data_IF_237815667717
#
_entry.id   IF_237815667717
#
_cell.length_a   1.000
_cell.length_b   1.000
_cell.length_c   1.000
_cell.angle_alpha   90.00
_cell.angle_beta   90.00
_cell.angle_gamma   90.00
#
_symmetry.space_group_name_H-M   'P 1'
#
loop_
_entity.id
_entity.type
_entity.pdbx_description
1 polymer ?
#
# COMPACT_ATOMS: atom_id res chain seq x y z
N UNK A 1 -15.81 -10.71 16.12
CA UNK A 1 -16.19 -10.08 15.96
C UNK A 1 -17.16 -9.53 15.13
N UNK A 2 -17.40 -10.15 14.16
CA UNK A 2 -18.17 -10.36 12.96
C UNK A 2 -19.74 -10.43 13.53
N UNK A 3 -19.81 -11.71 14.54
CA UNK A 3 -20.97 -11.73 15.31
C UNK A 3 -21.87 -10.57 15.68
N UNK A 4 -21.12 -9.65 16.23
CA UNK A 4 -21.18 -8.57 17.58
C UNK A 4 -20.94 -7.34 16.76
N UNK A 5 -21.38 -7.19 15.32
CA UNK A 5 -21.58 -6.55 15.18
C UNK A 5 -22.47 -5.25 14.72
N UNK A 6 -23.46 -6.18 14.37
CA UNK A 6 -24.92 -5.15 14.45
C UNK A 6 -25.63 -5.32 15.53
N UNK A 7 -25.32 -6.35 16.30
CA UNK A 7 -26.37 -6.65 17.17
C UNK A 7 -25.25 -6.84 18.96
N UNK A 8 -25.38 -6.90 20.20
CA UNK A 8 -24.52 -6.85 21.33
C UNK A 8 -25.08 -8.44 21.83
N UNK A 9 -24.37 -9.50 21.45
CA UNK A 9 -24.72 -10.94 21.97
C UNK A 9 -23.73 -11.54 23.57
N UNK A 10 -24.72 -12.48 23.52
CA UNK A 10 -23.90 -13.13 25.08
C UNK A 10 -22.80 -14.22 24.47
N UNK A 11 -22.10 -14.26 25.18
CA UNK A 11 -20.73 -15.32 24.81
C UNK A 11 -21.10 -16.91 24.42
N UNK A 12 -22.55 -17.25 24.83
CA UNK A 12 -23.07 -18.30 24.73
C UNK A 12 -23.74 -18.45 23.09
N UNK A 13 -24.21 -16.81 22.58
CA UNK A 13 -25.09 -16.18 21.24
C UNK A 13 -23.61 -16.27 20.42
N UNK A 14 -22.37 -16.15 21.01
CA UNK A 14 -21.09 -15.57 19.74
C UNK A 14 -20.84 -17.27 19.45
N UNK A 15 -20.95 -17.82 20.39
CA UNK A 15 -20.41 -19.26 20.22
C UNK A 15 -21.46 -19.93 19.43
N UNK A 16 -22.67 -20.15 19.53
CA UNK A 16 -23.46 -20.77 18.28
C UNK A 16 -23.55 -20.19 17.13
N UNK A 17 -23.64 -18.29 16.39
CA UNK A 17 -23.29 -17.63 15.88
C UNK A 17 -21.64 -17.94 15.00
N UNK A 18 -20.56 -18.60 15.84
CA UNK A 18 -19.56 -18.80 15.15
C UNK A 18 -19.15 -20.15 15.19
N UNK A 19 -19.71 -21.18 15.46
CA UNK A 19 -19.68 -22.42 15.45
C UNK A 19 -18.45 -23.12 16.86
N UNK A 20 -18.09 -22.32 17.53
CA UNK A 20 -17.11 -22.11 17.94
C UNK A 20 -17.30 -22.60 19.26
N UNK A 21 -17.03 -23.66 20.33
CA UNK A 21 -17.09 -23.81 21.70
C UNK A 21 -16.73 -22.81 22.53
N UNK A 22 -17.95 -22.14 23.81
CA UNK A 22 -17.65 -21.32 24.62
C UNK A 22 -16.52 -21.41 25.31
N UNK A 23 -15.39 -22.69 25.68
CA UNK A 23 -14.27 -23.16 26.28
C UNK A 23 -13.24 -22.16 25.71
N UNK A 24 -13.62 -22.29 24.30
CA UNK A 24 -12.00 -21.72 23.84
C UNK A 24 -12.24 -20.07 23.35
N UNK A 25 -13.71 -19.76 23.45
CA UNK A 25 -14.17 -17.94 23.17
C UNK A 25 -13.57 -17.47 24.31
N UNK A 26 -13.29 -17.92 25.84
CA UNK A 26 -13.58 -17.38 26.87
C UNK A 26 -12.15 -15.93 27.02
N UNK A 27 -10.63 -16.94 26.43
CA UNK A 27 -9.69 -15.75 26.28
C UNK A 27 -9.81 -15.32 25.53
N UNK A 28 -10.19 -15.51 23.93
CA UNK A 28 -10.30 -14.67 22.85
C UNK A 28 -10.99 -13.10 23.11
N UNK A 29 -12.72 -13.60 23.82
CA UNK A 29 -13.64 -12.14 23.61
C UNK A 29 -12.64 -11.84 24.80
N UNK A 30 -11.72 -12.44 26.09
CA UNK A 30 -10.84 -11.18 27.00
C UNK A 30 -10.52 -10.85 26.13
N UNK A 31 -9.32 -11.34 25.48
CA UNK A 31 -8.06 -10.57 24.68
C UNK A 31 -8.74 -9.41 23.56
N UNK A 32 -9.91 -9.83 22.95
CA UNK A 32 -10.42 -9.14 22.02
C UNK A 32 -11.14 -7.77 23.03
N UNK A 33 -11.98 -7.75 24.31
CA UNK A 33 -12.20 -6.79 25.22
C UNK A 33 -11.09 -6.02 25.99
N UNK A 34 -9.82 -6.53 26.08
CA UNK A 34 -8.35 -5.94 26.30
C UNK A 34 -7.91 -5.05 25.61
N UNK A 35 -7.73 -4.98 24.39
CA UNK A 35 -7.77 -4.53 23.39
C UNK A 35 -8.51 -3.47 22.45
N UNK A 36 -9.84 -3.42 23.29
CA UNK A 36 -11.17 -2.38 22.72
C UNK A 36 -11.65 -2.79 21.49
N UNK A 37 -11.28 -3.81 20.86
CA UNK A 37 -11.90 -4.47 19.28
C UNK A 37 -13.41 -5.02 19.93
N UNK A 38 -13.38 -5.16 21.10
CA UNK A 38 -14.81 -5.39 21.60
C UNK A 38 -15.12 -4.66 22.90
N UNK A 39 -16.58 -4.43 22.85
CA UNK A 39 -17.14 -3.99 24.37
C UNK A 39 -17.72 -4.63 25.14
N UNK A 40 -17.69 -4.60 26.56
CA UNK A 40 -18.36 -6.05 27.07
C UNK A 40 -19.83 -4.88 27.73
N UNK A 41 -21.20 -4.82 27.78
CA UNK A 41 -21.93 -4.48 28.15
C UNK A 41 -22.57 -5.39 28.93
N UNK A 42 -22.04 -5.44 30.45
CA UNK A 42 -22.83 -6.59 31.23
C UNK A 42 -22.56 -8.19 30.82
N UNK A 43 -23.46 -8.58 30.43
CA UNK A 43 -22.62 -10.30 29.89
C UNK A 43 -22.95 -10.16 28.02
N UNK A 44 -23.15 -8.91 27.38
CA UNK A 44 -22.70 -9.03 25.64
C UNK A 44 -21.61 -8.06 25.79
N UNK A 45 -21.28 -8.81 24.73
CA UNK A 45 -20.49 -8.50 24.12
C UNK A 45 -21.04 -7.31 22.60
N UNK A 46 -19.67 -6.44 21.98
CA UNK A 46 -20.59 -5.58 21.28
C UNK A 46 -19.47 -5.16 20.14
N UNK A 47 -19.16 -5.38 18.95
CA UNK A 47 -18.03 -4.62 18.08
C UNK A 47 -17.46 -3.27 18.40
N UNK A 48 -16.56 -2.89 18.71
CA UNK A 48 -16.03 -1.53 19.14
C UNK A 48 -14.88 -0.95 17.24
N UNK A 49 -14.97 -1.69 16.43
CA UNK A 49 -14.52 -1.30 15.61
C UNK A 49 -15.11 -1.42 14.50
N UNK A 50 -14.98 -0.67 13.23
CA UNK A 50 -15.79 -0.89 11.90
C UNK A 50 -15.15 -1.79 11.30
N UNK A 51 -16.08 -2.88 10.90
CA UNK A 51 -15.86 -3.89 9.86
C UNK A 51 -15.99 -3.60 8.74
N UNK A 52 -15.11 -3.96 7.37
CA UNK A 52 -15.62 -3.60 6.22
C UNK A 52 -16.17 -5.09 5.94
N UNK A 53 -17.73 -5.03 5.17
CA UNK A 53 -18.20 -6.69 5.07
C UNK A 53 -18.18 -6.50 3.59
N UNK A 54 -17.95 -7.73 2.83
CA UNK A 54 -18.07 -7.92 1.92
C UNK A 54 -18.84 -7.22 0.82
N UNK A 55 -20.42 -7.03 1.38
CA UNK A 55 -21.65 -6.42 0.78
C UNK A 55 -20.58 -4.94 0.73
N UNK A 56 -20.38 -4.33 1.55
CA UNK A 56 -19.73 -2.86 2.15
C UNK A 56 -19.10 -2.94 0.39
N UNK A 57 -17.99 -3.62 0.70
CA UNK A 57 -16.60 -3.82 -0.10
C UNK A 57 -17.21 -3.44 -1.46
N UNK A 58 -17.55 -4.58 -1.93
CA UNK A 58 -19.14 -4.15 -3.64
C UNK A 58 -19.52 -3.40 -3.53
N UNK A 59 -20.68 -2.52 -3.05
CA UNK A 59 -21.28 -1.55 -2.86
C UNK A 59 -20.23 -0.16 -3.11
N UNK A 60 -18.70 0.10 -2.74
CA UNK A 60 -17.76 0.51 -2.45
C UNK A 60 -17.38 1.15 -4.08
N UNK A 61 -17.05 -0.49 -4.43
CA UNK A 61 -16.14 -1.07 -5.73
C UNK A 61 -17.43 -0.49 -6.67
N UNK A 62 -18.85 -0.79 -6.57
CA UNK A 62 -19.48 -0.49 -7.84
C UNK A 62 -19.41 1.14 -8.15
N UNK A 63 -19.62 1.97 -6.85
CA UNK A 63 -19.93 3.21 -6.86
C UNK A 63 -18.45 3.78 -7.12
N UNK A 64 -17.53 3.52 -7.09
CA UNK A 64 -16.11 4.05 -7.19
C UNK A 64 -15.86 3.80 -8.62
N UNK A 65 -16.29 2.64 -9.82
CA UNK A 65 -15.58 2.28 -10.62
C UNK A 65 -15.38 3.44 -11.70
N UNK A 66 -16.20 3.81 -12.10
CA UNK A 66 -16.56 4.81 -13.09
C UNK A 66 -15.27 5.80 -12.41
N UNK A 67 -14.86 6.45 -11.35
CA UNK A 67 -14.24 7.23 -11.10
C UNK A 67 -12.99 6.41 -10.95
N UNK A 68 -12.18 5.95 -11.19
CA UNK A 68 -11.47 4.80 -10.80
C UNK A 68 -10.82 4.66 -12.26
N UNK A 69 -11.28 4.12 -13.42
CA UNK A 69 -11.39 4.38 -14.72
C UNK A 69 -10.44 5.54 -14.92
N UNK A 70 -11.18 7.57 -14.84
CA UNK A 70 -10.99 7.85 -15.02
C UNK A 70 -9.55 8.63 -14.27
N UNK A 71 -9.48 8.14 -13.22
CA UNK A 71 -8.02 8.06 -12.55
C UNK A 71 -6.48 6.97 -13.14
N UNK A 72 -7.13 6.26 -13.61
CA UNK A 72 -6.16 5.10 -14.67
C UNK A 72 -5.71 5.79 -16.28
N UNK A 73 -7.41 6.40 -16.53
CA UNK A 73 -6.72 7.34 -18.07
C UNK A 73 -6.10 8.34 -17.84
N UNK A 74 -6.22 9.36 -16.97
CA UNK A 74 -5.55 10.52 -16.28
C UNK A 74 -4.31 10.26 -16.22
N UNK A 75 -3.98 9.33 -15.26
CA UNK A 75 -2.60 8.70 -14.86
C UNK A 75 -1.88 8.20 -16.27
N UNK A 76 -2.85 7.28 -17.22
CA UNK A 76 -2.00 6.62 -18.45
C UNK A 76 -1.52 8.26 -19.25
N UNK A 77 -2.20 8.97 -19.66
CA UNK A 77 -1.96 10.01 -20.34
C UNK A 77 -0.73 11.02 -19.67
N UNK A 78 -1.14 11.30 -18.48
CA UNK A 78 0.09 11.91 -17.86
C UNK A 78 1.48 11.34 -18.05
N UNK A 79 1.42 10.11 -17.77
CA UNK A 79 3.09 9.29 -18.12
C UNK A 79 2.98 9.46 -19.70
N UNK A 80 2.02 9.19 -20.21
CA UNK A 80 2.57 9.39 -22.32
C UNK A 80 2.79 10.33 -22.24
N UNK A 81 2.70 11.73 -22.04
CA UNK A 81 2.44 13.10 -22.48
C UNK A 81 4.21 13.57 -21.56
N UNK A 82 4.51 13.24 -20.38
CA UNK A 82 5.41 13.29 -19.71
C UNK A 82 6.81 12.61 -19.58
N UNK A 83 6.53 11.71 -20.23
CA UNK A 83 7.39 10.27 -19.92
C UNK A 83 9.07 11.22 -20.69
N UNK A 84 8.90 12.14 -21.58
CA UNK A 84 10.34 12.67 -22.08
C UNK A 84 10.81 13.38 -20.60
N UNK A 85 10.12 14.22 -20.06
CA UNK A 85 10.04 15.45 -19.06
C UNK A 85 10.71 14.40 -17.74
N UNK A 86 9.88 13.19 -17.45
CA UNK A 86 11.23 12.44 -16.81
C UNK A 86 12.30 11.50 -17.57
N UNK A 87 12.75 11.30 -18.56
CA UNK A 87 13.92 11.26 -19.03
C UNK A 87 15.13 12.24 -18.83
N UNK A 88 14.41 14.16 -19.24
CA UNK A 88 15.45 14.45 -19.07
C UNK A 88 15.79 15.19 -17.53
N UNK A 89 15.10 14.70 -16.42
CA UNK A 89 15.76 14.45 -15.19
C UNK A 89 16.97 13.83 -14.77
N UNK A 90 16.99 12.68 -15.74
CA UNK A 90 18.54 11.66 -16.13
C UNK A 90 18.99 10.72 -14.59
N UNK A 91 18.12 10.13 -14.12
CA UNK A 91 18.43 9.11 -13.10
C UNK A 91 18.81 7.83 -14.24
N UNK A 92 19.21 7.04 -13.46
CA UNK A 92 19.91 5.55 -13.77
C UNK A 92 18.10 5.05 -13.88
N UNK A 93 18.25 4.45 -15.11
CA UNK A 93 17.12 4.01 -15.70
C UNK A 93 16.37 4.93 -16.62
N UNK A 94 16.64 6.23 -17.09
CA UNK A 94 16.08 7.02 -18.03
C UNK A 94 16.08 6.32 -19.06
N UNK A 95 17.23 5.96 -19.65
CA UNK A 95 17.16 5.07 -20.88
C UNK A 95 16.43 4.19 -21.15
N UNK A 96 15.08 3.29 -19.99
CA UNK A 96 14.87 2.29 -20.56
C UNK A 96 13.95 2.68 -21.80
N UNK A 97 12.97 1.41 -22.39
CA UNK A 97 11.68 2.04 -23.05
C UNK A 97 10.56 2.02 -22.36
N UNK A 98 10.12 2.56 -23.50
CA UNK A 98 8.98 3.87 -23.00
C UNK A 98 7.83 2.60 -22.07
N UNK A 99 7.54 1.43 -22.78
CA UNK A 99 6.66 0.55 -21.58
C UNK A 99 7.14 0.02 -20.65
N UNK A 100 8.66 0.17 -20.51
CA UNK A 100 8.65 -0.10 -19.19
C UNK A 100 9.21 0.56 -18.48
N UNK A 101 9.52 2.10 -18.69
CA UNK A 101 9.43 3.24 -17.73
C UNK A 101 8.31 3.91 -17.39
N UNK A 102 7.11 4.02 -18.39
CA UNK A 102 5.72 3.89 -17.81
C UNK A 102 5.23 2.80 -16.63
N UNK A 103 5.86 1.71 -16.62
CA UNK A 103 5.16 0.81 -15.46
C UNK A 103 6.04 1.17 -14.48
N UNK A 104 7.26 1.42 -14.36
CA UNK A 104 8.61 2.16 -12.88
C UNK A 104 7.52 3.12 -12.78
N UNK A 105 7.49 4.05 -13.93
CA UNK A 105 6.68 5.84 -13.35
C UNK A 105 5.47 5.15 -12.56
N UNK A 106 4.58 4.62 -13.36
CA UNK A 106 3.28 4.01 -12.31
C UNK A 106 3.87 4.32 -10.85
N UNK A 107 4.41 3.27 -10.58
CA UNK A 107 4.73 3.36 -8.83
C UNK A 107 5.20 4.66 -8.50
N UNK A 108 5.52 5.29 -8.85
CA UNK A 108 5.67 6.59 -8.28
C UNK A 108 4.87 7.98 -8.62
N UNK A 109 3.91 7.48 -9.51
CA UNK A 109 2.63 8.22 -9.50
C UNK A 109 1.46 7.71 -8.75
N UNK A 110 1.93 7.00 -7.90
CA UNK A 110 0.78 6.05 -6.61
C UNK A 110 1.50 6.51 -5.54
N UNK A 111 2.55 6.71 -5.33
CA UNK A 111 2.91 7.28 -4.40
C UNK A 111 2.34 8.27 -4.10
N UNK A 112 2.27 9.39 -5.05
CA UNK A 112 1.86 10.78 -5.64
C UNK A 112 0.78 11.09 -5.16
N UNK A 113 -0.42 9.86 -5.27
CA UNK A 113 -1.71 9.82 -5.18
C UNK A 113 -1.61 9.74 -3.69
N UNK A 114 -1.26 8.80 -3.06
CA UNK A 114 -1.05 8.60 -1.66
C UNK A 114 -0.46 9.59 -0.66
N UNK A 115 0.30 10.62 -1.30
CA UNK A 115 0.78 11.78 -0.82
C UNK A 115 -0.59 13.06 -0.80
N UNK A 116 -1.62 12.92 -1.68
CA UNK A 116 -2.43 13.92 -1.78
C UNK A 116 -3.64 13.80 -0.37
N UNK A 117 -3.69 14.65 0.07
CA UNK A 117 -4.38 14.91 1.50
C UNK A 117 -6.30 14.21 0.83
N UNK A 118 -6.69 13.67 1.44
CA UNK A 118 -8.14 13.52 0.79
C UNK A 118 -8.66 14.52 1.43
N UNK A 119 -8.84 15.13 2.07
CA UNK A 119 -9.36 16.24 2.19
C UNK A 119 -10.83 15.83 3.23
N UNK A 120 -10.71 14.69 3.89
CA UNK A 120 -11.87 14.59 4.38
C UNK A 120 -11.83 15.11 6.13
N UNK A 121 -13.08 15.44 6.16
CA UNK A 121 -13.63 16.16 7.69
C UNK A 121 -13.22 14.95 8.34
N UNK A 122 -13.72 13.63 8.58
CA UNK A 122 -13.04 12.75 9.79
C UNK A 122 -11.55 12.59 10.16
N UNK A 123 -11.95 13.22 10.92
CA UNK A 123 -10.44 12.46 12.21
C UNK A 123 -10.70 11.65 12.47
N UNK A 124 -9.35 10.56 12.96
CA UNK A 124 -9.97 9.09 13.50
C UNK A 124 -10.15 9.17 14.76
N UNK A 125 -10.83 8.04 14.94
CA UNK A 125 -11.10 8.13 16.68
C UNK A 125 -9.35 8.37 17.45
N UNK A 126 -9.65 8.83 18.76
CA UNK A 126 -8.30 8.09 19.49
C UNK A 126 -8.59 6.81 19.79
N UNK A 127 -7.89 6.44 19.25
CA UNK A 127 -7.48 4.43 19.91
C UNK A 127 -7.10 4.66 21.71
N UNK A 128 -7.20 3.10 21.73
CA UNK A 128 -7.11 3.02 22.99
C UNK A 128 -5.55 3.41 23.55
N UNK A 129 -4.79 2.83 22.90
CA UNK A 129 -3.15 3.78 23.04
C UNK A 129 -2.84 5.18 22.97
N UNK A 130 -3.92 6.19 22.61
CA UNK A 130 -3.89 7.16 22.60
C UNK A 130 -3.59 7.46 21.41
N UNK A 131 -3.14 7.27 20.07
CA UNK A 131 -2.83 7.52 19.08
C UNK A 131 -4.43 8.09 18.10
N UNK A 132 -4.22 8.56 16.95
CA UNK A 132 -5.67 8.69 16.29
C UNK A 132 -5.32 8.14 15.52
N UNK A 133 -6.28 7.13 14.78
CA UNK A 133 -6.08 5.94 13.62
C UNK A 133 -6.98 5.54 13.70
N UNK A 134 -7.30 4.82 12.34
CA UNK A 134 -8.77 3.95 12.02
C UNK A 134 -8.34 2.89 12.07
N UNK A 135 -9.14 1.75 12.95
CA UNK A 135 -8.65 1.02 13.33
C UNK A 135 -9.90 -0.09 12.46
N UNK A 136 -9.42 -0.64 11.16
CA UNK A 136 -10.31 -1.23 10.12
C UNK A 136 -10.09 -2.94 10.25
N UNK A 137 -11.27 -3.66 10.49
CA UNK A 137 -11.22 -5.06 10.35
C UNK A 137 -12.00 -5.23 8.27
N UNK A 138 -11.57 -6.16 7.80
CA UNK A 138 -12.36 -6.70 7.19
C UNK A 138 -12.80 -8.28 7.02
N UNK A 139 -13.70 -8.46 6.54
CA UNK A 139 -13.97 -9.83 6.21
C UNK A 139 -13.51 -10.88 5.29
N UNK A 140 -12.39 -11.91 5.41
CA UNK A 140 -11.59 -12.57 4.84
C UNK A 140 -11.64 -12.37 3.07
N UNK A 141 -12.77 -12.19 2.74
CA UNK A 141 -13.21 -12.00 1.46
C UNK A 141 -12.82 -10.77 0.43
N UNK A 142 -13.09 -10.06 1.47
CA UNK A 142 -12.81 -8.35 1.22
C UNK A 142 -11.47 -8.20 0.92
N UNK A 143 -10.49 -8.84 1.48
CA UNK A 143 -8.84 -8.93 1.50
C UNK A 143 -8.71 -9.81 0.10
N UNK A 144 -9.54 -9.87 -0.96
CA UNK A 144 -9.17 -10.56 -2.38
C UNK A 144 -8.15 -10.83 -2.72
N UNK A 145 -7.23 -11.87 -3.13
CA UNK A 145 -6.17 -12.41 -3.38
C UNK A 145 -5.07 -11.89 -4.58
N UNK A 146 -5.27 -10.16 -4.51
CA UNK A 146 -4.30 -9.60 -4.78
C UNK A 146 -3.45 -8.35 -3.34
N UNK A 147 -2.16 -8.28 -2.84
CA UNK A 147 -1.89 -7.28 -2.22
C UNK A 147 -1.06 -6.23 -3.59
N UNK A 148 -1.59 -4.85 -2.94
CA UNK A 148 -0.68 -4.06 -3.61
C UNK A 148 0.33 -2.77 -2.30
N UNK A 149 1.63 -2.86 -2.80
CA UNK A 149 2.43 -1.94 -1.40
C UNK A 149 3.58 -1.47 -2.32
N UNK A 150 3.14 -0.19 -2.18
CA UNK A 150 4.40 0.86 -2.74
C UNK A 150 5.68 0.64 -1.30
N UNK A 151 6.98 0.40 -1.69
CA UNK A 151 8.00 1.13 -0.60
C UNK A 151 9.03 2.11 -1.40
N UNK A 152 9.39 3.31 -0.61
CA UNK A 152 10.26 4.06 -0.86
C UNK A 152 11.44 3.31 0.14
N UNK A 153 12.33 3.17 -0.75
CA UNK A 153 13.80 2.79 0.22
C UNK A 153 15.10 4.09 -0.27
N UNK A 154 15.67 4.61 0.67
CA UNK A 154 17.26 5.06 0.98
C UNK A 154 17.95 4.01 0.99
N UNK A 155 19.15 4.70 0.19
CA UNK A 155 20.72 4.02 0.05
C UNK A 155 21.21 5.00 1.09
N UNK A 156 22.81 4.25 1.80
CA UNK A 156 23.67 5.08 2.70
C UNK A 156 23.66 6.03 2.28
N UNK A 157 24.40 6.73 0.80
CA UNK A 157 24.77 7.63 0.16
C UNK A 157 23.37 8.11 -0.54
N UNK A 158 21.91 8.48 0.06
CA UNK A 158 20.91 9.06 0.00
C UNK A 158 20.40 8.94 -1.68
N UNK A 159 20.71 7.64 -2.42
CA UNK A 159 20.34 7.61 -3.54
C UNK A 159 18.62 6.75 -2.95
N UNK A 160 17.51 6.95 -3.80
CA UNK A 160 16.35 6.63 -3.90
C UNK A 160 15.73 5.97 -4.90
N UNK A 161 14.99 4.65 -4.25
CA UNK A 161 14.33 3.39 -4.98
C UNK A 161 12.93 3.16 -4.67
N UNK A 162 12.22 2.79 -5.26
CA UNK A 162 10.98 2.10 -5.23
C UNK A 162 10.76 0.96 -5.89
N UNK A 163 9.83 0.02 -4.77
CA UNK A 163 9.40 -0.85 -5.06
C UNK A 163 7.96 -1.12 -4.87
N UNK A 164 7.70 -1.85 -5.90
CA UNK A 164 6.28 -2.07 -6.12
C UNK A 164 5.93 -3.49 -6.25
N UNK A 165 5.39 -3.93 -5.30
CA UNK A 165 4.43 -5.04 -5.39
C UNK A 165 2.78 -5.63 -5.82
N UNK A 166 2.77 -6.25 -7.03
CA UNK A 166 1.41 -6.39 -7.62
C UNK A 166 1.41 -8.16 -7.32
N UNK A 167 0.91 -8.60 -6.05
CA UNK A 167 1.28 -9.95 -5.52
C UNK A 167 -0.08 -10.37 -5.43
N UNK A 168 -0.76 -11.49 -6.04
CA UNK A 168 -1.66 -12.35 -5.23
C UNK A 168 -1.20 -12.70 -4.12
N UNK A 169 -1.69 -12.68 -2.95
CA UNK A 169 -1.56 -12.36 -1.41
C UNK A 169 -1.66 -14.32 -1.05
N UNK A 170 -0.37 -15.28 -0.42
CA UNK A 170 0.34 -13.84 0.39
C UNK A 170 1.85 -14.45 0.14
N UNK A 171 2.68 -14.34 -0.67
CA UNK A 171 3.87 -14.74 -0.72
C UNK A 171 4.72 -14.19 -1.22
N UNK A 172 5.61 -12.70 -1.13
CA UNK A 172 6.77 -11.90 -1.39
C UNK A 172 7.56 -12.26 -0.86
N UNK A 173 8.58 -12.77 -1.52
CA UNK A 173 9.78 -13.18 -1.20
C UNK A 173 10.62 -12.13 -1.66
N UNK A 174 9.88 -10.51 -1.79
CA UNK A 174 10.49 -9.29 -1.67
C UNK A 174 11.16 -8.57 -0.68
N UNK A 175 9.75 -8.98 0.46
CA UNK A 175 10.59 -8.67 1.60
C UNK A 175 11.32 -8.67 1.93
N UNK A 176 12.66 -10.33 2.01
CA UNK A 176 13.78 -9.98 2.18
C UNK A 176 14.60 -9.10 1.40
N UNK A 177 14.62 -8.43 0.46
CA UNK A 177 15.43 -7.72 -0.57
C UNK A 177 15.26 -6.56 -0.24
N UNK A 178 14.56 -5.37 0.17
CA UNK A 178 14.31 -3.94 0.62
C UNK A 178 14.18 -4.16 1.90
N UNK A 179 14.07 -4.98 3.04
CA UNK A 179 14.23 -4.96 4.11
C UNK A 179 16.02 -5.44 4.48
N UNK A 180 16.83 -5.33 3.52
CA UNK A 180 17.86 -5.59 3.64
C UNK A 180 18.81 -4.30 3.13
N UNK A 181 18.95 -3.46 4.32
CA UNK A 181 20.02 -2.14 3.80
C UNK A 181 20.83 -2.35 2.45
N UNK A 182 21.79 -3.69 3.16
CA UNK A 182 23.13 -3.45 1.75
C UNK A 182 22.71 -3.94 0.64
N UNK A 183 21.56 -4.45 0.31
CA UNK A 183 20.90 -4.97 -0.93
C UNK A 183 20.54 -3.95 -1.65
N UNK A 184 20.09 -2.76 -1.27
CA UNK A 184 19.73 -1.37 -1.75
C UNK A 184 20.84 -0.44 -2.19
N UNK A 185 22.00 -0.48 -1.20
CA UNK A 185 22.91 -0.17 -1.27
C UNK A 185 23.85 -0.57 -2.80
N UNK A 186 24.32 -2.08 -2.68
CA UNK A 186 24.53 -2.77 -3.83
C UNK A 186 23.82 -2.33 -5.21
N UNK A 187 22.42 -2.42 -5.05
CA UNK A 187 21.97 -1.99 -6.32
C UNK A 187 21.86 -0.24 -6.84
N UNK A 188 22.48 0.65 -5.98
CA UNK A 188 22.57 1.81 -5.82
C UNK A 188 23.85 2.06 -6.85
N UNK A 189 25.18 1.14 -6.38
CA UNK A 189 26.32 0.66 -6.42
C UNK A 189 26.27 0.32 -8.12
N UNK A 190 25.69 -0.42 -8.33
CA UNK A 190 25.37 -1.52 -9.89
C UNK A 190 24.82 0.13 -10.56
N UNK A 191 23.35 0.60 -10.41
CA UNK A 191 23.02 1.90 -10.74
C UNK A 191 23.82 2.80 -11.55
N UNK A 192 24.83 3.05 -10.73
CA UNK A 192 25.48 4.22 -10.84
C UNK A 192 27.32 3.80 -11.33
N UNK A 193 27.46 2.27 -11.69
CA UNK A 193 28.36 1.64 -11.82
C UNK A 193 29.46 1.83 -11.27
N UNK A 194 29.74 1.52 -10.03
CA UNK A 194 30.43 1.29 -8.68
C UNK A 194 30.61 0.24 -8.49
N UNK A 195 30.59 -0.56 -9.54
CA UNK A 195 30.87 -2.12 -9.24
C UNK A 195 32.65 -2.79 -8.77
N UNK A 196 33.44 -2.09 -9.21
CA UNK A 196 35.03 -2.26 -9.12
C UNK A 196 35.72 -2.68 -7.48
N UNK A 197 34.80 -2.62 -6.72
CA UNK A 197 35.44 -2.18 -5.24
C UNK A 197 33.84 -3.58 -4.67
N UNK A 198 33.33 -4.08 -5.01
CA UNK A 198 32.39 -5.60 -5.02
C UNK A 198 33.80 -6.60 -4.24
N UNK A 199 33.20 -6.59 -2.83
CA UNK A 199 33.57 -7.93 -2.48
C UNK A 199 32.92 -9.08 -2.72
N UNK A 200 33.25 -10.60 -2.43
CA UNK A 200 32.85 -11.67 -2.45
C UNK A 200 31.68 -11.51 -2.15
N UNK A 201 30.90 -11.32 -1.15
CA UNK A 201 29.37 -11.19 -0.54
C UNK A 201 28.94 -10.07 -1.48
N UNK A 202 29.23 -9.04 -2.05
CA UNK A 202 28.65 -8.04 -2.99
C UNK A 202 28.41 -8.59 -4.25
N UNK A 203 29.08 -9.84 -4.93
CA UNK A 203 28.92 -10.01 -5.92
C UNK A 203 27.95 -11.36 -6.08
N UNK A 204 27.79 -12.00 -4.73
CA UNK A 204 26.97 -13.14 -4.67
C UNK A 204 25.29 -12.32 -4.51
N UNK A 205 25.38 -11.28 -3.78
CA UNK A 205 23.98 -10.76 -3.82
C UNK A 205 23.76 -9.81 -5.15
N UNK A 206 25.03 -9.14 -6.06
CA UNK A 206 24.45 -9.07 -7.39
C UNK A 206 23.91 -10.01 -8.17
N UNK A 207 24.39 -11.30 -8.19
CA UNK A 207 24.20 -12.75 -8.94
C UNK A 207 23.02 -13.40 -8.18
N UNK A 208 22.34 -12.96 -6.87
CA UNK A 208 21.23 -12.83 -7.31
C UNK A 208 20.72 -11.89 -7.48
N UNK A 209 20.20 -11.02 -7.40
CA UNK A 209 19.76 -9.36 -8.47
C UNK A 209 19.50 -9.95 -9.70
N UNK A 210 20.48 -10.39 -9.85
CA UNK A 210 20.31 -10.68 -11.50
C UNK A 210 19.27 -11.84 -11.76
N UNK A 211 19.01 -13.16 -10.96
CA UNK A 211 17.84 -14.18 -10.81
C UNK A 211 16.85 -13.79 -10.49
N UNK A 212 16.61 -12.64 -9.17
CA UNK A 212 15.25 -11.79 -9.29
C UNK A 212 14.67 -11.24 -10.04
N UNK A 213 15.48 -10.66 -11.33
CA UNK A 213 15.31 -9.26 -12.14
C UNK A 213 15.39 -8.12 -11.53
N UNK A 214 16.28 -7.84 -10.56
CA UNK A 214 16.50 -6.23 -9.93
C UNK A 214 17.66 -5.95 -10.51
N UNK A 215 18.53 -6.93 -10.93
CA UNK A 215 19.62 -6.13 -12.09
C UNK A 215 19.61 -7.50 -13.11
N UNK A 216 20.00 -5.99 -14.38
CA UNK A 216 20.31 -6.64 -15.91
C UNK A 216 22.18 -7.17 -15.86
N UNK A 217 22.64 -8.57 -16.40
CA UNK A 217 23.76 -8.96 -16.94
C UNK A 217 23.81 -8.89 -18.43
N UNK A 218 24.36 -8.09 -19.02
CA UNK A 218 25.15 -7.99 -20.70
C UNK A 218 26.20 -8.04 -20.90
N UNK A 219 27.16 -8.56 -21.23
CA UNK A 219 28.72 -8.39 -21.94
C UNK A 219 29.56 -8.05 -20.56
N UNK A 220 28.93 -8.59 -19.58
CA UNK A 220 29.74 -8.14 -18.47
C UNK A 220 29.44 -6.82 -17.57
N UNK A 221 28.95 -5.99 -17.90
CA UNK A 221 28.48 -5.45 -17.94
C UNK A 221 27.05 -5.40 -16.41
N UNK A 222 26.73 -4.74 -15.41
CA UNK A 222 25.81 -4.98 -14.70
C UNK A 222 25.01 -3.61 -14.63
N UNK A 223 23.69 -3.84 -14.94
CA UNK A 223 22.17 -2.38 -14.76
C UNK A 223 21.47 -2.71 -14.07
N UNK A 224 21.14 -1.95 -13.17
CA UNK A 224 19.77 -1.85 -12.38
C UNK A 224 18.38 -1.94 -13.16
N UNK A 225 17.70 -2.93 -13.25
CA UNK A 225 17.06 -3.01 -13.79
C UNK A 225 15.41 -2.13 -13.51
N UNK A 226 15.46 -1.37 -12.46
CA UNK A 226 14.77 -0.15 -11.82
C UNK A 226 15.46 1.01 -11.82
N UNK A 227 14.40 2.28 -11.80
CA UNK A 227 14.92 3.58 -11.36
C UNK A 227 15.59 3.62 -10.53
N UNK A 228 16.78 4.20 -10.73
CA UNK A 228 17.85 5.03 -8.79
C UNK A 228 17.61 6.18 -9.56
N UNK A 229 16.89 6.74 -8.13
CA UNK A 229 17.37 8.53 -8.36
C UNK A 229 18.64 8.47 -6.93
N UNK A 230 18.80 10.14 -7.18
CA UNK A 230 19.60 11.11 -6.32
C UNK A 230 18.49 11.43 -5.69
N UNK A 231 19.16 12.19 -4.37
CA UNK A 231 17.75 12.80 -3.81
C UNK A 231 17.48 14.18 -4.99
N UNK A 232 18.13 14.78 -5.38
CA UNK A 232 18.05 15.92 -6.30
C UNK A 232 16.86 15.38 -7.51
N UNK A 233 17.64 14.47 -8.07
CA UNK A 233 16.61 13.52 -9.04
C UNK A 233 15.31 13.22 -8.75
N UNK A 234 15.05 12.34 -7.08
CA UNK A 234 13.55 12.56 -7.09
C UNK A 234 12.94 13.80 -6.58
N UNK A 235 13.37 14.81 -6.05
CA UNK A 235 12.76 15.76 -5.72
C UNK A 235 12.02 16.86 -6.73
N UNK A 236 13.03 16.42 -8.21
CA UNK A 236 12.59 17.05 -9.35
C UNK A 236 11.07 15.95 -9.79
N UNK A 237 11.76 14.89 -10.00
CA UNK A 237 10.35 13.64 -10.33
C UNK A 237 9.42 13.78 -9.47
N UNK A 238 9.38 13.72 -7.88
CA UNK A 238 8.22 14.10 -6.93
C UNK A 238 7.73 15.44 -7.35
N UNK A 239 8.59 16.54 -7.46
CA UNK A 239 8.06 17.86 -8.07
C UNK A 239 6.38 17.65 -9.31
N UNK A 240 6.38 17.18 -10.44
CA UNK A 240 6.39 16.66 -11.55
C UNK A 240 4.94 15.88 -11.44
N UNK A 241 5.21 14.65 -10.21
CA UNK A 241 3.99 13.85 -10.45
C UNK A 241 3.13 14.19 -8.95
N UNK A 242 3.90 15.26 -8.17
CA UNK A 242 2.75 15.39 -7.10
C UNK A 242 1.79 16.85 -7.82
N UNK A 243 2.19 17.57 -8.50
CA UNK A 243 1.58 18.52 -9.02
C UNK A 243 0.35 18.13 -10.01
N UNK A 244 0.43 17.08 -10.80
CA UNK A 244 -0.36 16.33 -11.53
C UNK A 244 -1.01 15.74 -10.71
N UNK A 245 -1.03 14.95 -9.28
CA UNK A 245 -1.58 14.43 -8.51
C UNK A 245 -2.52 15.19 -7.97
N UNK A 246 -2.41 16.36 -7.57
CA UNK A 246 -3.21 17.51 -6.51
C UNK A 246 -3.88 18.20 -8.01
N UNK A 247 -3.73 18.53 -8.59
CA UNK A 247 -4.33 19.32 -10.18
C UNK A 247 -5.58 18.42 -10.62
N UNK A 248 -5.47 17.11 -10.99
CA UNK A 248 -5.94 16.43 -11.99
C UNK A 248 -6.65 15.18 -11.46
N UNK A 249 -6.04 14.72 -10.00
CA UNK A 249 -6.37 13.11 -9.65
C UNK A 249 -7.12 13.74 -8.23
N UNK A 250 -6.96 15.04 -7.84
CA UNK A 250 -7.48 15.64 -6.40
C UNK A 250 -9.17 15.53 -6.42
N UNK A 251 -9.67 16.10 -7.54
CA UNK A 251 -10.89 16.14 -7.59
C UNK A 251 -11.23 14.61 -7.14
N UNK A 252 -11.24 14.00 -8.18
CA UNK A 252 -11.24 12.52 -8.70
C UNK A 252 -11.36 11.41 -7.42
N UNK A 253 -10.01 12.32 -6.46
CA UNK A 253 -9.88 11.04 -5.08
C UNK A 253 -10.99 11.35 -4.44
N UNK A 254 -11.41 12.89 -4.35
CA UNK A 254 -12.43 13.49 -3.37
C UNK A 254 -13.84 12.57 -4.03
N UNK A 255 -14.26 12.08 -5.05
CA UNK A 255 -15.05 11.49 -5.32
C UNK A 255 -15.17 9.88 -4.75
N UNK A 256 -13.98 9.61 -5.20
CA UNK A 256 -13.83 8.14 -4.13
C UNK A 256 -14.05 8.50 -2.94
N UNK A 257 -13.64 9.08 -2.03
CA UNK A 257 -13.18 9.22 -0.69
C UNK A 257 -14.82 9.41 -0.25
N UNK A 258 -15.56 10.55 -0.88
CA UNK A 258 -16.78 10.58 -0.51
C UNK A 258 -18.02 9.37 -1.23
N UNK A 259 -17.47 8.71 -2.00
CA UNK A 259 -18.62 7.48 -2.20
C UNK A 259 -18.00 6.53 -0.70
N UNK A 260 -16.63 5.95 -0.71
CA UNK A 260 -16.61 5.47 0.62
C UNK A 260 -16.98 5.95 2.23
N UNK A 261 -16.93 6.97 2.54
CA UNK A 261 -17.60 7.94 3.19
C UNK A 261 -18.95 7.28 3.31
N UNK A 262 -20.15 7.79 2.27
CA UNK A 262 -21.58 7.53 2.51
C UNK A 262 -21.77 6.00 2.56
N UNK A 263 -20.72 5.21 1.69
CA UNK A 263 -21.37 3.49 2.20
C UNK A 263 -20.58 3.07 3.42
N UNK A 264 -19.57 3.20 4.06
CA UNK A 264 -19.54 2.74 5.05
C UNK A 264 -20.46 3.79 6.46
N UNK A 265 -20.69 5.03 6.14
CA UNK A 265 -21.97 5.65 6.90
C UNK A 265 -22.84 4.83 6.79
N UNK A 266 -23.63 4.38 5.66
CA UNK A 266 -25.00 3.22 5.49
C UNK A 266 -24.93 1.93 6.16
N UNK A 267 -23.97 1.20 5.96
CA UNK A 267 -23.19 0.29 6.72
C UNK A 267 -22.93 -0.34 7.76
N UNK A 268 -22.42 1.07 8.79
CA UNK A 268 -21.63 0.92 9.55
C UNK A 268 -23.69 1.40 11.27
N UNK A 269 -23.24 0.16 12.11
CA UNK A 269 -23.80 0.30 13.29
C UNK A 269 -24.64 1.66 13.59
N UNK A 270 -25.59 2.25 14.18
CA UNK A 270 -25.49 3.48 14.96
C UNK A 270 -24.55 3.41 16.15
N UNK A 271 -24.20 2.57 16.91
CA UNK A 271 -22.96 2.81 17.69
C UNK A 271 -21.79 2.88 17.50
N UNK A 272 -21.66 3.04 16.79
CA UNK A 272 -20.60 2.99 15.94
C UNK A 272 -20.35 4.60 15.11
N UNK A 273 -21.55 5.12 14.79
CA UNK A 273 -21.73 6.54 14.55
C UNK A 273 -21.30 7.18 15.37
#
# INVERSE_FOLDING_TARGET
>A
VSACYNDALTDEQISLETGVPLAYLDEEIAALVDRRILVREGRRCKANVILLTSDCAAEIARGAVETQEKIADAMGDFLETRLQAFREIGFAGADFSDGSLRWQLLTFLLRAVLAVPDGGEMQPPQTAWGERAYLWLAEPEVVGGYSFSVSQVESRDGDVVFFCDFLPAPKSDHHDFYGNARYVDILCDVAHGRCDGFSAYDREAVAEMVRKGYVRAADGVFKAAMPVFTQAQYDRAASLAQRFAGERLGPLLRCVSQTVERVLREHTPAHLQ
#
